data_IF_962059154598
#
_entry.id   IF_962059154598
#
_cell.length_a   1.000
_cell.length_b   1.000
_cell.length_c   1.000
_cell.angle_alpha   90.00
_cell.angle_beta   90.00
_cell.angle_gamma   90.00
#
_symmetry.space_group_name_H-M   'P 1'
#
loop_
_entity.id
_entity.type
_entity.pdbx_description
1 polymer ?
2 non-polymer ?
3 water ?
#
# COMPACT_ATOMS: atom_id res chain seq x y z
N UNK A 5 -14.58 -22.69 -12.98
CA UNK A 5 -14.39 -22.47 -11.56
C UNK A 5 -15.51 -23.10 -10.74
N UNK A 6 -15.19 -23.52 -9.52
CA UNK A 6 -16.17 -24.06 -8.60
C UNK A 6 -17.00 -22.93 -7.99
N UNK A 7 -18.10 -23.30 -7.32
CA UNK A 7 -18.93 -22.29 -6.68
C UNK A 7 -18.15 -21.51 -5.62
N UNK A 8 -17.30 -22.20 -4.86
CA UNK A 8 -16.49 -21.51 -3.85
C UNK A 8 -15.48 -20.56 -4.49
N UNK A 9 -14.92 -20.95 -5.64
CA UNK A 9 -13.91 -20.11 -6.29
C UNK A 9 -14.56 -18.86 -6.90
N UNK A 10 -15.76 -19.00 -7.45
CA UNK A 10 -16.50 -17.84 -7.94
C UNK A 10 -16.83 -16.90 -6.79
N UNK A 11 -17.27 -17.45 -5.66
CA UNK A 11 -17.59 -16.67 -4.48
C UNK A 11 -16.37 -15.89 -3.99
N UNK A 12 -15.22 -16.55 -3.93
CA UNK A 12 -13.99 -15.89 -3.52
C UNK A 12 -13.62 -14.78 -4.51
N UNK A 13 -13.66 -15.09 -5.80
CA UNK A 13 -13.34 -14.12 -6.84
C UNK A 13 -14.20 -12.86 -6.71
N UNK A 14 -15.48 -13.04 -6.36
CA UNK A 14 -16.37 -11.90 -6.23
C UNK A 14 -16.11 -11.10 -4.96
N UNK A 15 -15.39 -11.65 -3.98
CA UNK A 15 -15.21 -10.98 -2.71
C UNK A 15 -13.78 -10.59 -2.38
N UNK A 16 -12.81 -10.93 -3.22
CA UNK A 16 -11.44 -10.53 -2.97
C UNK A 16 -11.36 -9.03 -2.73
N UNK A 17 -10.54 -8.57 -1.79
CA UNK A 17 -10.49 -7.14 -1.45
C UNK A 17 -9.87 -6.32 -2.58
N UNK A 18 -10.03 -5.01 -2.46
CA UNK A 18 -9.44 -4.09 -3.42
C UNK A 18 -10.39 -3.71 -4.53
N UNK A 19 -9.90 -2.82 -5.39
CA UNK A 19 -10.67 -2.29 -6.52
C UNK A 19 -9.90 -2.64 -7.78
N UNK A 20 -10.39 -3.62 -8.55
CA UNK A 20 -9.51 -4.21 -9.55
C UNK A 20 -10.27 -4.69 -10.77
N UNK A 21 -9.50 -5.05 -11.79
CA UNK A 21 -10.05 -5.45 -13.06
C UNK A 21 -8.93 -5.55 -14.08
N UNK A 22 -9.32 -5.64 -15.35
CA UNK A 22 -8.34 -5.69 -16.43
C UNK A 22 -8.90 -4.99 -17.65
N UNK A 23 -7.99 -4.56 -18.52
CA UNK A 23 -8.30 -3.83 -19.74
C UNK A 23 -7.50 -4.44 -20.89
N UNK A 24 -8.01 -4.30 -22.12
CA UNK A 24 -7.28 -4.83 -23.27
C UNK A 24 -6.18 -3.86 -23.69
N UNK A 25 -5.58 -4.10 -24.85
CA UNK A 25 -4.43 -3.30 -25.28
C UNK A 25 -4.80 -1.84 -25.52
N UNK A 26 -6.07 -1.55 -25.79
CA UNK A 26 -6.54 -0.19 -25.99
C UNK A 26 -7.19 0.38 -24.73
N UNK A 27 -6.97 -0.28 -23.59
CA UNK A 27 -7.52 0.13 -22.29
C UNK A 27 -9.04 0.14 -22.29
N UNK A 28 -9.66 -0.73 -23.07
CA UNK A 28 -11.08 -1.02 -22.97
C UNK A 28 -11.27 -2.06 -21.86
N UNK A 29 -12.19 -1.79 -20.93
CA UNK A 29 -12.40 -2.71 -19.81
C UNK A 29 -12.89 -4.07 -20.29
N UNK A 30 -12.29 -5.11 -19.74
CA UNK A 30 -12.74 -6.49 -19.94
C UNK A 30 -13.42 -7.05 -18.69
N UNK A 31 -13.05 -6.58 -17.51
CA UNK A 31 -13.68 -6.99 -16.27
C UNK A 31 -13.40 -5.95 -15.19
N UNK A 32 -14.37 -5.73 -14.31
CA UNK A 32 -14.16 -4.96 -13.09
C UNK A 32 -14.91 -5.63 -11.95
N UNK A 33 -14.29 -5.68 -10.78
CA UNK A 33 -14.97 -6.32 -9.65
C UNK A 33 -16.05 -5.38 -9.10
N UNK A 34 -16.85 -5.91 -8.17
CA UNK A 34 -17.99 -5.15 -7.68
C UNK A 34 -17.55 -3.87 -6.98
N UNK A 35 -16.48 -3.95 -6.19
CA UNK A 35 -16.00 -2.75 -5.49
C UNK A 35 -15.60 -1.65 -6.46
N UNK A 36 -14.89 -2.00 -7.55
CA UNK A 36 -14.52 -0.97 -8.50
C UNK A 36 -15.75 -0.37 -9.18
N UNK A 37 -16.68 -1.22 -9.60
CA UNK A 37 -17.90 -0.71 -10.22
C UNK A 37 -18.63 0.28 -9.33
N UNK A 38 -18.80 -0.07 -8.05
CA UNK A 38 -19.50 0.82 -7.13
C UNK A 38 -18.73 2.13 -6.96
N UNK A 39 -17.41 2.04 -6.81
CA UNK A 39 -16.58 3.23 -6.68
C UNK A 39 -16.77 4.18 -7.86
N UNK A 40 -16.82 3.62 -9.08
CA UNK A 40 -16.83 4.44 -10.29
C UNK A 40 -18.24 4.87 -10.71
N UNK A 41 -19.26 4.47 -9.96
CA UNK A 41 -20.62 4.87 -10.26
C UNK A 41 -21.45 3.87 -11.03
N UNK A 42 -20.98 2.63 -11.17
CA UNK A 42 -21.69 1.57 -11.90
C UNK A 42 -21.95 0.41 -10.96
N UNK A 43 -23.07 0.48 -10.24
CA UNK A 43 -23.40 -0.57 -9.26
C UNK A 43 -23.52 -1.93 -9.91
N UNK A 44 -23.89 -1.98 -11.18
CA UNK A 44 -23.81 -3.21 -11.97
C UNK A 44 -22.46 -3.17 -12.67
N UNK A 45 -21.47 -3.86 -12.08
CA UNK A 45 -20.10 -3.73 -12.52
C UNK A 45 -19.90 -4.20 -13.96
N UNK A 46 -20.76 -5.08 -14.45
CA UNK A 46 -20.66 -5.52 -15.84
C UNK A 46 -20.83 -4.35 -16.80
N UNK A 47 -21.43 -3.25 -16.35
CA UNK A 47 -21.59 -2.08 -17.21
C UNK A 47 -20.24 -1.43 -17.55
N UNK A 48 -19.18 -1.72 -16.78
CA UNK A 48 -17.85 -1.23 -17.14
C UNK A 48 -17.35 -1.85 -18.43
N UNK A 49 -17.78 -3.07 -18.72
CA UNK A 49 -17.16 -3.85 -19.79
C UNK A 49 -17.45 -3.20 -21.14
N UNK A 50 -16.40 -2.99 -21.92
CA UNK A 50 -16.53 -2.34 -23.21
C UNK A 50 -16.34 -0.85 -23.18
N UNK A 51 -16.32 -0.24 -22.00
CA UNK A 51 -16.03 1.17 -21.88
C UNK A 51 -14.54 1.41 -21.69
N UNK A 52 -14.11 2.63 -22.00
CA UNK A 52 -12.80 3.13 -21.62
C UNK A 52 -12.94 3.99 -20.37
N UNK A 53 -11.79 4.40 -19.84
CA UNK A 53 -11.78 5.34 -18.72
C UNK A 53 -12.47 6.66 -19.06
N UNK A 54 -12.52 7.04 -20.34
CA UNK A 54 -13.18 8.28 -20.75
C UNK A 54 -14.69 8.22 -20.60
N UNK A 55 -15.24 7.02 -20.48
CA UNK A 55 -16.68 6.79 -20.58
C UNK A 55 -17.30 6.34 -19.26
N UNK A 56 -16.55 6.44 -18.17
CA UNK A 56 -17.09 6.10 -16.87
C UNK A 56 -17.88 7.27 -16.30
N UNK A 57 -18.94 7.00 -15.53
CA UNK A 57 -19.79 8.07 -15.00
C UNK A 57 -19.18 8.71 -13.75
N UNK A 58 -17.95 9.21 -13.90
CA UNK A 58 -17.13 9.56 -12.75
C UNK A 58 -16.22 10.74 -13.08
N UNK A 59 -15.99 11.65 -12.12
CA UNK A 59 -15.01 12.73 -12.37
C UNK A 59 -13.60 12.22 -12.64
N UNK A 60 -13.30 10.96 -12.33
CA UNK A 60 -12.00 10.38 -12.64
C UNK A 60 -11.69 10.44 -14.12
N UNK A 61 -12.72 10.44 -14.97
CA UNK A 61 -12.49 10.41 -16.41
C UNK A 61 -11.74 11.64 -16.90
N UNK A 62 -11.69 12.72 -16.12
CA UNK A 62 -10.88 13.86 -16.49
C UNK A 62 -9.40 13.51 -16.60
N UNK A 63 -8.98 12.40 -15.98
CA UNK A 63 -7.61 11.94 -16.02
C UNK A 63 -7.44 10.68 -16.85
N UNK A 64 -8.40 10.38 -17.73
CA UNK A 64 -8.35 9.13 -18.49
C UNK A 64 -7.11 9.07 -19.36
N UNK A 65 -6.69 10.21 -19.93
CA UNK A 65 -5.50 10.22 -20.77
C UNK A 65 -4.28 9.78 -19.98
N UNK A 66 -4.17 10.21 -18.72
CA UNK A 66 -3.06 9.77 -17.89
C UNK A 66 -3.17 8.29 -17.54
N UNK A 67 -4.37 7.81 -17.22
CA UNK A 67 -4.56 6.38 -16.96
C UNK A 67 -4.07 5.56 -18.15
N UNK A 68 -4.39 6.00 -19.36
CA UNK A 68 -4.03 5.23 -20.56
C UNK A 68 -2.54 5.32 -20.84
N UNK A 69 -1.93 6.48 -20.58
CA UNK A 69 -0.49 6.60 -20.71
C UNK A 69 0.21 5.62 -19.78
N UNK A 70 -0.28 5.49 -18.56
CA UNK A 70 0.26 4.50 -17.63
C UNK A 70 0.08 3.08 -18.17
N UNK A 71 -1.13 2.77 -18.67
CA UNK A 71 -1.38 1.43 -19.21
C UNK A 71 -0.43 1.11 -20.36
N UNK A 72 -0.26 2.06 -21.29
CA UNK A 72 0.62 1.82 -22.43
C UNK A 72 2.06 1.58 -21.99
N UNK A 73 2.48 2.26 -20.92
CA UNK A 73 3.84 2.05 -20.41
C UNK A 73 4.02 0.63 -19.90
N UNK A 74 3.05 0.15 -19.11
CA UNK A 74 3.06 -1.24 -18.66
C UNK A 74 3.07 -2.19 -19.86
N UNK A 75 2.28 -1.87 -20.89
CA UNK A 75 2.19 -2.77 -22.05
C UNK A 75 3.51 -2.79 -22.81
N UNK A 76 4.15 -1.62 -22.96
CA UNK A 76 5.34 -1.54 -23.79
C UNK A 76 6.60 -2.04 -23.09
N UNK A 77 6.68 -1.90 -21.76
CA UNK A 77 7.87 -2.29 -21.02
C UNK A 77 7.76 -3.63 -20.32
N UNK A 78 6.55 -4.09 -20.02
CA UNK A 78 6.39 -5.24 -19.16
C UNK A 78 6.61 -4.96 -17.68
N UNK A 79 6.82 -3.70 -17.31
CA UNK A 79 7.03 -3.34 -15.92
C UNK A 79 5.70 -3.19 -15.19
N UNK A 80 5.75 -3.25 -13.87
CA UNK A 80 4.62 -2.85 -13.06
C UNK A 80 4.87 -1.45 -12.53
N UNK A 81 3.79 -0.69 -12.35
CA UNK A 81 3.90 0.64 -11.79
C UNK A 81 2.93 0.76 -10.62
N UNK A 82 3.30 1.57 -9.65
CA UNK A 82 2.40 1.92 -8.57
C UNK A 82 2.05 3.41 -8.69
N UNK A 83 0.76 3.69 -8.66
CA UNK A 83 0.25 5.03 -8.97
C UNK A 83 -0.49 5.56 -7.76
N UNK A 84 -0.16 6.78 -7.37
CA UNK A 84 -0.95 7.52 -6.40
C UNK A 84 -2.07 8.22 -7.15
N UNK A 85 -3.31 7.86 -6.82
CA UNK A 85 -4.50 8.38 -7.47
C UNK A 85 -5.36 9.08 -6.44
N UNK A 86 -5.69 10.33 -6.72
CA UNK A 86 -6.51 11.15 -5.83
C UNK A 86 -7.56 11.83 -6.71
N UNK A 87 -8.83 11.49 -6.49
CA UNK A 87 -9.87 11.92 -7.41
C UNK A 87 -11.15 12.19 -6.63
N UNK A 88 -12.01 13.08 -7.12
CA UNK A 88 -13.39 13.08 -6.66
C UNK A 88 -14.15 11.95 -7.35
N UNK A 89 -15.07 11.35 -6.62
CA UNK A 89 -15.81 10.20 -7.10
C UNK A 89 -17.29 10.50 -7.09
N UNK A 90 -18.09 9.73 -7.83
CA UNK A 90 -19.52 10.08 -7.98
C UNK A 90 -20.31 9.98 -6.67
N UNK A 91 -19.72 9.44 -5.60
CA UNK A 91 -20.38 9.47 -4.30
C UNK A 91 -20.27 10.83 -3.63
N UNK A 92 -19.61 11.80 -4.26
CA UNK A 92 -19.48 13.14 -3.72
C UNK A 92 -18.25 13.38 -2.87
N UNK A 93 -17.37 12.38 -2.76
CA UNK A 93 -16.22 12.45 -1.85
C UNK A 93 -14.91 12.30 -2.62
N UNK A 94 -13.86 12.89 -2.07
CA UNK A 94 -12.51 12.62 -2.50
C UNK A 94 -12.06 11.27 -1.96
N UNK A 95 -11.43 10.47 -2.82
CA UNK A 95 -10.80 9.21 -2.40
C UNK A 95 -9.39 9.13 -2.97
N UNK A 96 -8.46 8.70 -2.12
CA UNK A 96 -7.08 8.48 -2.52
C UNK A 96 -6.82 6.98 -2.56
N UNK A 97 -6.10 6.52 -3.57
CA UNK A 97 -5.77 5.11 -3.72
C UNK A 97 -4.33 4.96 -4.17
N UNK A 98 -3.78 3.78 -3.92
CA UNK A 98 -2.63 3.30 -4.67
C UNK A 98 -3.15 2.27 -5.67
N UNK A 99 -2.92 2.52 -6.96
CA UNK A 99 -3.25 1.55 -8.00
C UNK A 99 -1.98 0.92 -8.52
N UNK A 100 -1.91 -0.41 -8.46
CA UNK A 100 -0.81 -1.15 -9.04
C UNK A 100 -1.25 -1.69 -10.39
N UNK A 101 -0.42 -1.47 -11.41
CA UNK A 101 -0.74 -1.88 -12.78
C UNK A 101 0.30 -2.87 -13.25
N UNK A 102 -0.16 -3.99 -13.81
CA UNK A 102 0.63 -5.17 -14.13
C UNK A 102 0.25 -5.65 -15.53
N UNK A 103 1.20 -6.17 -16.31
CA UNK A 103 0.82 -6.73 -17.61
C UNK A 103 -0.16 -7.88 -17.46
N UNK A 104 -1.12 -7.94 -18.37
CA UNK A 104 -2.07 -9.04 -18.49
C UNK A 104 -1.66 -9.87 -19.69
N UNK A 105 -1.44 -11.17 -19.50
CA UNK A 105 -0.85 -11.99 -20.54
C UNK A 105 -1.83 -13.06 -21.00
N UNK A 106 -1.68 -13.48 -22.27
CA UNK A 106 -2.52 -14.52 -22.82
C UNK A 106 -1.89 -15.89 -22.57
N UNK A 107 -2.52 -16.93 -23.11
CA UNK A 107 -2.12 -18.30 -22.82
C UNK A 107 -0.71 -18.62 -23.32
N UNK A 108 -0.16 -17.82 -24.21
CA UNK A 108 1.19 -18.03 -24.72
C UNK A 108 2.18 -16.99 -24.19
N UNK A 109 1.80 -16.23 -23.16
CA UNK A 109 2.68 -15.30 -22.51
C UNK A 109 2.76 -13.93 -23.16
N UNK A 110 2.03 -13.68 -24.23
CA UNK A 110 2.06 -12.37 -24.87
C UNK A 110 1.17 -11.40 -24.10
N UNK A 111 1.67 -10.17 -23.94
CA UNK A 111 0.90 -9.14 -23.26
C UNK A 111 -0.34 -8.81 -24.07
N UNK A 112 -1.50 -8.80 -23.42
CA UNK A 112 -2.77 -8.50 -24.07
C UNK A 112 -3.52 -7.36 -23.40
N UNK A 113 -2.90 -6.68 -22.45
CA UNK A 113 -3.57 -5.61 -21.73
C UNK A 113 -2.93 -5.43 -20.37
N UNK A 114 -3.70 -4.85 -19.46
CA UNK A 114 -3.21 -4.52 -18.14
C UNK A 114 -4.18 -5.04 -17.09
N UNK A 115 -3.63 -5.36 -15.93
CA UNK A 115 -4.41 -5.63 -14.72
C UNK A 115 -4.21 -4.44 -13.80
N UNK A 116 -5.30 -3.89 -13.27
CA UNK A 116 -5.19 -2.83 -12.29
C UNK A 116 -5.73 -3.33 -10.96
N UNK A 117 -5.07 -2.91 -9.87
CA UNK A 117 -5.46 -3.33 -8.54
C UNK A 117 -5.28 -2.13 -7.62
N UNK A 118 -6.38 -1.60 -7.12
CA UNK A 118 -6.37 -0.40 -6.28
C UNK A 118 -6.63 -0.76 -4.82
N UNK A 119 -5.91 -0.08 -3.93
CA UNK A 119 -6.17 -0.19 -2.50
C UNK A 119 -6.43 1.21 -1.95
N UNK A 120 -7.36 1.32 -1.03
CA UNK A 120 -7.58 2.58 -0.32
C UNK A 120 -6.27 3.04 0.32
N UNK A 121 -6.02 4.33 0.23
CA UNK A 121 -4.85 4.90 0.90
C UNK A 121 -5.08 4.84 2.41
N UNK A 122 -4.39 3.92 3.05
CA UNK A 122 -4.43 3.76 4.50
C UNK A 122 -3.01 3.72 5.02
N UNK A 123 -2.87 3.69 6.35
CA UNK A 123 -1.55 3.66 6.97
C UNK A 123 -0.69 2.53 6.40
N UNK A 124 -1.26 1.33 6.26
CA UNK A 124 -0.44 0.22 5.78
C UNK A 124 -0.19 0.31 4.28
N UNK A 125 -1.15 0.82 3.51
CA UNK A 125 -0.95 0.94 2.07
C UNK A 125 0.16 1.93 1.75
N UNK A 126 0.24 3.01 2.53
CA UNK A 126 1.29 3.99 2.27
C UNK A 126 2.63 3.49 2.79
N UNK A 127 2.62 2.67 3.85
CA UNK A 127 3.84 2.01 4.29
C UNK A 127 4.43 1.16 3.17
N UNK A 128 3.56 0.46 2.42
CA UNK A 128 4.03 -0.41 1.34
C UNK A 128 4.78 0.35 0.26
N UNK A 129 4.41 1.60 0.00
CA UNK A 129 5.11 2.40 -1.00
C UNK A 129 6.13 3.36 -0.36
N UNK A 130 6.40 3.18 0.93
CA UNK A 130 7.46 3.92 1.59
C UNK A 130 7.24 5.41 1.76
N UNK A 131 5.99 5.86 1.80
CA UNK A 131 5.69 7.28 1.96
C UNK A 131 4.93 7.51 3.26
N UNK A 132 4.79 8.78 3.62
CA UNK A 132 4.02 9.15 4.81
C UNK A 132 3.37 10.51 4.60
N UNK A 133 2.22 10.70 5.24
CA UNK A 133 1.42 11.91 5.12
C UNK A 133 1.22 12.54 6.49
N UNK A 134 1.39 13.86 6.58
CA UNK A 134 1.15 14.56 7.83
C UNK A 134 -0.35 14.57 8.16
N UNK A 135 -0.66 14.53 9.46
CA UNK A 135 -2.02 14.29 9.93
C UNK A 135 -2.84 15.57 10.05
N UNK A 136 -2.54 16.38 11.07
CA UNK A 136 -3.35 17.56 11.36
C UNK A 136 -2.51 18.79 11.65
N UNK A 151 17.38 31.73 10.16
CA UNK A 151 17.35 30.42 10.80
C UNK A 151 18.20 29.43 10.03
N UNK A 152 18.55 28.33 10.67
CA UNK A 152 19.25 27.22 10.01
C UNK A 152 18.28 26.19 9.45
N UNK A 153 16.98 26.35 9.68
CA UNK A 153 15.99 25.38 9.26
C UNK A 153 15.39 25.78 7.91
N UNK A 154 15.30 24.81 7.00
CA UNK A 154 14.63 24.99 5.72
C UNK A 154 13.15 24.75 5.91
N UNK A 155 12.32 25.73 5.54
CA UNK A 155 10.88 25.68 5.77
C UNK A 155 10.16 25.78 4.43
N UNK A 156 9.33 24.79 4.12
CA UNK A 156 8.50 24.81 2.92
C UNK A 156 7.07 25.19 3.30
N UNK A 157 6.45 26.03 2.47
CA UNK A 157 5.04 26.28 2.65
C UNK A 157 4.22 25.17 1.98
N UNK A 158 2.90 25.20 2.22
CA UNK A 158 2.03 24.17 1.66
C UNK A 158 2.15 24.10 0.15
N UNK A 159 2.13 25.26 -0.53
CA UNK A 159 2.19 25.25 -1.98
C UNK A 159 3.59 24.90 -2.49
N UNK A 160 4.63 25.39 -1.81
CA UNK A 160 5.98 24.99 -2.17
C UNK A 160 6.16 23.49 -2.10
N UNK A 161 5.65 22.86 -1.03
CA UNK A 161 5.81 21.41 -0.91
C UNK A 161 5.03 20.67 -1.99
N UNK A 162 3.85 21.19 -2.36
CA UNK A 162 3.09 20.61 -3.47
C UNK A 162 3.89 20.66 -4.77
N UNK A 163 4.49 21.82 -5.06
CA UNK A 163 5.26 21.96 -6.30
C UNK A 163 6.46 21.03 -6.27
N UNK A 164 7.17 20.99 -5.14
CA UNK A 164 8.36 20.15 -5.04
C UNK A 164 8.02 18.68 -5.23
N UNK A 165 6.93 18.22 -4.62
CA UNK A 165 6.50 16.84 -4.78
C UNK A 165 6.22 16.52 -6.24
N UNK A 166 5.43 17.36 -6.91
CA UNK A 166 5.08 17.09 -8.29
C UNK A 166 6.28 17.20 -9.22
N UNK A 167 7.23 18.10 -8.93
CA UNK A 167 8.47 18.13 -9.69
C UNK A 167 9.27 16.85 -9.48
N UNK A 168 9.25 16.32 -8.25
CA UNK A 168 10.04 15.13 -7.94
C UNK A 168 9.62 13.94 -8.78
N UNK A 169 8.36 13.88 -9.20
CA UNK A 169 7.85 12.74 -9.96
C UNK A 169 7.59 13.09 -11.42
N UNK A 170 8.24 14.12 -11.94
CA UNK A 170 8.31 14.38 -13.36
C UNK A 170 7.20 15.21 -13.97
N UNK A 171 6.38 15.88 -13.16
CA UNK A 171 5.28 16.67 -13.69
C UNK A 171 5.79 17.98 -14.30
N UNK A 172 5.36 18.28 -15.52
CA UNK A 172 5.73 19.51 -16.18
C UNK A 172 5.09 20.71 -15.46
N UNK A 173 5.68 21.90 -15.59
CA UNK A 173 5.06 23.10 -14.99
C UNK A 173 3.62 23.29 -15.41
N UNK A 174 3.27 22.97 -16.65
CA UNK A 174 1.89 23.08 -17.10
C UNK A 174 1.01 22.03 -16.43
N UNK A 175 1.51 20.80 -16.28
CA UNK A 175 0.78 19.78 -15.55
C UNK A 175 0.61 20.17 -14.08
N UNK A 176 1.66 20.73 -13.48
CA UNK A 176 1.58 21.20 -12.10
C UNK A 176 0.53 22.29 -11.97
N UNK A 177 0.49 23.21 -12.93
CA UNK A 177 -0.51 24.27 -12.92
C UNK A 177 -1.93 23.70 -12.95
N UNK A 178 -2.15 22.66 -13.76
CA UNK A 178 -3.47 22.06 -13.84
C UNK A 178 -3.85 21.36 -12.55
N UNK A 179 -2.89 20.68 -11.91
CA UNK A 179 -3.17 20.01 -10.65
C UNK A 179 -3.52 21.02 -9.57
N UNK A 180 -2.74 22.09 -9.48
CA UNK A 180 -2.94 23.10 -8.44
C UNK A 180 -3.95 24.18 -8.83
N UNK A 181 -4.44 24.16 -10.07
CA UNK A 181 -5.42 25.13 -10.49
C UNK A 181 -4.90 26.55 -10.56
N UNK A 182 -3.61 26.72 -10.81
CA UNK A 182 -2.99 28.04 -10.86
C UNK A 182 -2.32 28.23 -12.22
N UNK A 183 -1.70 29.39 -12.43
CA UNK A 183 -1.08 29.67 -13.71
C UNK A 183 0.33 29.10 -13.77
N UNK A 184 0.83 28.96 -15.00
CA UNK A 184 2.18 28.41 -15.18
C UNK A 184 3.23 29.41 -14.69
N UNK A 185 2.94 30.71 -14.78
CA UNK A 185 3.85 31.70 -14.23
C UNK A 185 3.93 31.58 -12.71
N UNK A 186 2.82 31.23 -12.07
CA UNK A 186 2.82 31.05 -10.62
C UNK A 186 3.66 29.84 -10.21
N UNK A 187 3.60 28.76 -11.00
CA UNK A 187 4.41 27.59 -10.71
C UNK A 187 5.89 27.91 -10.84
N UNK A 188 6.26 28.67 -11.88
CA UNK A 188 7.65 29.08 -12.05
C UNK A 188 8.13 29.91 -10.88
N UNK A 189 7.25 30.72 -10.28
CA UNK A 189 7.64 31.47 -9.08
C UNK A 189 7.95 30.55 -7.92
N UNK A 190 7.10 29.55 -7.69
CA UNK A 190 7.37 28.56 -6.65
C UNK A 190 8.65 27.78 -6.95
N UNK A 191 8.84 27.42 -8.23
CA UNK A 191 10.06 26.72 -8.61
C UNK A 191 11.31 27.52 -8.26
N UNK A 192 11.28 28.82 -8.51
CA UNK A 192 12.45 29.65 -8.21
C UNK A 192 12.66 29.79 -6.70
N UNK A 193 11.57 29.87 -5.94
CA UNK A 193 11.70 29.94 -4.49
C UNK A 193 12.29 28.66 -3.92
N UNK A 194 11.86 27.50 -4.44
CA UNK A 194 12.41 26.22 -4.01
C UNK A 194 13.92 26.15 -4.26
N UNK A 195 14.37 26.65 -5.42
CA UNK A 195 15.79 26.55 -5.74
C UNK A 195 16.64 27.37 -4.78
N UNK A 196 16.16 28.55 -4.39
CA UNK A 196 16.92 29.38 -3.47
C UNK A 196 17.01 28.74 -2.09
N UNK A 197 15.90 28.20 -1.59
CA UNK A 197 15.91 27.60 -0.26
C UNK A 197 16.82 26.37 -0.21
N UNK A 198 16.84 25.58 -1.28
CA UNK A 198 17.72 24.42 -1.35
C UNK A 198 19.13 24.76 -1.83
N UNK A 199 19.35 25.98 -2.31
CA UNK A 199 20.65 26.32 -2.86
C UNK A 199 20.95 25.66 -4.18
N UNK A 200 19.92 25.34 -4.96
CA UNK A 200 20.10 24.71 -6.25
C UNK A 200 20.18 25.76 -7.35
N UNK A 201 20.90 25.44 -8.41
CA UNK A 201 21.04 26.34 -9.54
C UNK A 201 20.21 25.92 -10.74
N UNK A 202 19.58 24.75 -10.69
CA UNK A 202 18.74 24.26 -11.78
C UNK A 202 17.66 23.37 -11.19
N UNK A 203 16.73 22.94 -12.05
CA UNK A 203 15.72 22.00 -11.61
C UNK A 203 16.34 20.65 -11.25
N UNK A 204 17.32 20.21 -12.03
CA UNK A 204 17.93 18.91 -11.77
C UNK A 204 18.69 18.90 -10.46
N UNK A 205 19.41 20.00 -10.16
CA UNK A 205 20.07 20.09 -8.85
C UNK A 205 19.04 20.15 -7.73
N UNK A 206 17.91 20.82 -7.96
CA UNK A 206 16.87 20.92 -6.95
C UNK A 206 16.33 19.54 -6.59
N UNK A 207 15.97 18.76 -7.61
CA UNK A 207 15.44 17.42 -7.37
C UNK A 207 16.49 16.54 -6.69
N UNK A 208 17.75 16.66 -7.12
CA UNK A 208 18.81 15.87 -6.51
C UNK A 208 19.01 16.25 -5.04
N UNK A 209 18.92 17.54 -4.72
CA UNK A 209 19.13 17.96 -3.34
C UNK A 209 17.94 17.58 -2.46
N UNK A 210 16.72 17.65 -3.01
CA UNK A 210 15.54 17.28 -2.22
C UNK A 210 15.54 15.80 -1.89
N UNK A 211 15.99 14.96 -2.82
CA UNK A 211 16.09 13.52 -2.56
C UNK A 211 17.12 13.24 -1.47
N UNK A 212 18.26 13.94 -1.50
CA UNK A 212 19.30 13.71 -0.50
C UNK A 212 18.81 13.99 0.91
N UNK A 213 17.91 14.95 1.08
CA UNK A 213 17.37 15.29 2.39
C UNK A 213 16.15 14.45 2.76
N UNK A 214 15.78 13.47 1.94
CA UNK A 214 14.70 12.56 2.28
C UNK A 214 13.31 13.01 1.88
N UNK A 215 13.18 13.98 0.98
CA UNK A 215 11.85 14.39 0.57
C UNK A 215 11.16 13.36 -0.30
N UNK A 216 11.87 12.33 -0.78
CA UNK A 216 11.27 11.34 -1.64
C UNK A 216 10.24 10.45 -0.96
N UNK A 217 10.06 10.58 0.35
CA UNK A 217 9.05 9.79 1.07
C UNK A 217 7.85 10.62 1.50
N UNK A 218 7.81 11.90 1.18
CA UNK A 218 6.76 12.79 1.63
C UNK A 218 5.64 12.85 0.59
N UNK A 219 4.40 12.80 1.06
CA UNK A 219 3.24 13.21 0.26
C UNK A 219 2.59 14.38 0.98
N UNK A 220 2.63 15.59 0.42
CA UNK A 220 1.99 16.73 1.09
C UNK A 220 0.50 16.49 1.31
N UNK A 221 0.04 16.83 2.53
CA UNK A 221 -1.32 16.45 2.92
C UNK A 221 -2.37 17.23 2.15
N UNK A 222 -2.05 18.46 1.70
CA UNK A 222 -3.01 19.24 0.93
C UNK A 222 -3.29 18.65 -0.44
N UNK A 223 -2.44 17.74 -0.92
CA UNK A 223 -2.72 17.08 -2.20
C UNK A 223 -3.89 16.09 -2.11
N UNK A 224 -4.33 15.74 -0.90
CA UNK A 224 -5.41 14.77 -0.78
C UNK A 224 -6.76 15.30 -1.24
N UNK A 225 -6.86 16.60 -1.55
CA UNK A 225 -8.06 17.18 -2.14
C UNK A 225 -7.73 17.89 -3.46
N UNK A 226 -6.74 17.37 -4.19
CA UNK A 226 -6.43 17.83 -5.54
C UNK A 226 -6.38 16.62 -6.45
N UNK A 227 -6.90 16.77 -7.68
CA UNK A 227 -7.01 15.64 -8.59
C UNK A 227 -5.67 15.39 -9.27
N UNK A 228 -5.14 14.18 -9.12
CA UNK A 228 -3.84 13.85 -9.69
C UNK A 228 -3.74 12.34 -9.84
N UNK A 229 -2.90 11.92 -10.79
CA UNK A 229 -2.55 10.53 -11.01
C UNK A 229 -1.06 10.53 -11.29
N UNK A 230 -0.27 10.09 -10.32
CA UNK A 230 1.18 10.21 -10.41
C UNK A 230 1.81 8.85 -10.14
N UNK A 231 2.72 8.44 -11.01
CA UNK A 231 3.45 7.19 -10.83
C UNK A 231 4.50 7.38 -9.76
N UNK A 232 4.40 6.58 -8.68
CA UNK A 232 5.37 6.65 -7.59
C UNK A 232 6.57 5.74 -7.81
N UNK A 233 6.40 4.64 -8.53
CA UNK A 233 7.50 3.72 -8.76
C UNK A 233 7.18 2.86 -9.96
N UNK A 234 8.25 2.34 -10.58
CA UNK A 234 8.14 1.44 -11.71
C UNK A 234 9.15 0.32 -11.49
N UNK A 235 8.70 -0.93 -11.63
CA UNK A 235 9.49 -2.06 -11.18
C UNK A 235 9.56 -3.15 -12.24
N UNK A 236 10.74 -3.74 -12.37
CA UNK A 236 10.96 -4.87 -13.25
C UNK A 236 10.39 -6.13 -12.62
N UNK A 237 9.59 -6.86 -13.40
CA UNK A 237 9.04 -8.15 -12.96
C UNK A 237 10.00 -9.24 -13.44
N UNK A 238 10.51 -10.08 -12.54
CA UNK A 238 11.53 -11.06 -12.95
C UNK A 238 10.99 -12.05 -13.97
N UNK A 239 11.84 -12.41 -14.92
CA UNK A 239 11.52 -13.41 -15.93
C UNK A 239 11.64 -14.82 -15.37
N UNK B 4 -22.29 -16.17 -16.21
CA UNK B 4 -21.09 -17.00 -16.15
C UNK B 4 -19.87 -16.24 -16.65
N UNK B 5 -18.72 -16.55 -16.06
CA UNK B 5 -17.45 -15.92 -16.44
C UNK B 5 -16.94 -16.51 -17.75
N UNK B 6 -16.35 -15.65 -18.57
CA UNK B 6 -15.64 -16.12 -19.75
C UNK B 6 -14.27 -16.64 -19.34
N UNK B 7 -13.66 -17.44 -20.23
CA UNK B 7 -12.30 -17.89 -19.97
C UNK B 7 -11.34 -16.71 -19.86
N UNK B 8 -11.57 -15.67 -20.66
CA UNK B 8 -10.76 -14.46 -20.56
C UNK B 8 -10.83 -13.88 -19.16
N UNK B 9 -12.03 -13.80 -18.58
CA UNK B 9 -12.17 -13.29 -17.23
C UNK B 9 -11.57 -14.25 -16.20
N UNK B 10 -11.65 -15.57 -16.43
CA UNK B 10 -11.04 -16.51 -15.50
C UNK B 10 -9.52 -16.36 -15.50
N UNK B 11 -8.93 -15.91 -16.62
CA UNK B 11 -7.49 -15.67 -16.62
C UNK B 11 -7.12 -14.57 -15.64
N UNK B 12 -8.00 -13.58 -15.45
CA UNK B 12 -7.76 -12.57 -14.42
C UNK B 12 -7.77 -13.18 -13.04
N UNK B 13 -8.70 -14.11 -12.78
CA UNK B 13 -8.67 -14.87 -11.53
C UNK B 13 -7.32 -15.58 -11.36
N UNK B 14 -6.75 -16.09 -12.45
CA UNK B 14 -5.49 -16.79 -12.33
C UNK B 14 -4.29 -15.85 -12.21
N UNK B 15 -4.40 -14.62 -12.72
CA UNK B 15 -3.24 -13.72 -12.82
C UNK B 15 -3.28 -12.55 -11.85
N UNK B 16 -4.36 -12.36 -11.12
CA UNK B 16 -4.44 -11.24 -10.17
C UNK B 16 -3.25 -11.32 -9.22
N UNK B 17 -2.42 -10.28 -9.14
CA UNK B 17 -1.18 -10.39 -8.36
C UNK B 17 -1.45 -10.53 -6.87
N UNK B 18 -0.44 -11.03 -6.17
CA UNK B 18 -0.54 -11.23 -4.74
C UNK B 18 -0.59 -12.71 -4.37
N UNK B 19 -0.76 -12.94 -3.06
CA UNK B 19 -0.74 -14.27 -2.47
C UNK B 19 -2.04 -14.41 -1.70
N UNK B 20 -2.99 -15.18 -2.23
CA UNK B 20 -4.34 -15.03 -1.70
C UNK B 20 -5.11 -16.34 -1.77
N UNK B 21 -6.22 -16.37 -1.05
CA UNK B 21 -7.00 -17.59 -0.91
C UNK B 21 -8.08 -17.39 0.13
N UNK B 22 -8.71 -18.50 0.51
CA UNK B 22 -9.73 -18.43 1.56
C UNK B 22 -9.69 -19.70 2.38
N UNK B 23 -10.20 -19.59 3.62
CA UNK B 23 -10.26 -20.68 4.58
C UNK B 23 -11.67 -20.73 5.15
N UNK B 24 -12.05 -21.90 5.67
CA UNK B 24 -13.38 -22.07 6.26
C UNK B 24 -13.36 -21.58 7.71
N UNK B 25 -14.41 -21.88 8.47
CA UNK B 25 -14.54 -21.36 9.83
C UNK B 25 -13.48 -21.94 10.77
N UNK B 26 -12.93 -23.11 10.47
CA UNK B 26 -11.85 -23.69 11.26
C UNK B 26 -10.47 -23.39 10.69
N UNK B 27 -10.38 -22.41 9.79
CA UNK B 27 -9.14 -22.02 9.12
C UNK B 27 -8.53 -23.21 8.36
N UNK B 28 -9.39 -24.05 7.79
CA UNK B 28 -8.99 -25.07 6.83
C UNK B 28 -9.05 -24.47 5.44
N UNK B 29 -7.96 -24.62 4.68
CA UNK B 29 -7.91 -23.99 3.36
C UNK B 29 -9.00 -24.52 2.43
N UNK B 30 -9.63 -23.60 1.73
CA UNK B 30 -10.58 -23.92 0.68
C UNK B 30 -10.01 -23.62 -0.71
N UNK B 31 -9.20 -22.58 -0.85
CA UNK B 31 -8.51 -22.28 -2.09
C UNK B 31 -7.27 -21.45 -1.80
N UNK B 32 -6.24 -21.65 -2.60
CA UNK B 32 -5.08 -20.76 -2.60
C UNK B 32 -4.59 -20.60 -4.02
N UNK B 33 -4.23 -19.36 -4.39
CA UNK B 33 -3.76 -19.14 -5.75
C UNK B 33 -2.36 -19.73 -5.92
N UNK B 34 -1.90 -19.78 -7.17
CA UNK B 34 -0.65 -20.48 -7.45
C UNK B 34 0.53 -19.78 -6.78
N UNK B 35 0.51 -18.45 -6.72
CA UNK B 35 1.60 -17.71 -6.07
C UNK B 35 1.70 -18.06 -4.59
N UNK B 36 0.56 -18.13 -3.89
CA UNK B 36 0.62 -18.51 -2.48
C UNK B 36 1.12 -19.95 -2.31
N UNK B 37 0.60 -20.86 -3.13
CA UNK B 37 1.05 -22.25 -3.03
C UNK B 37 2.55 -22.39 -3.23
N UNK B 38 3.11 -21.68 -4.20
CA UNK B 38 4.55 -21.76 -4.42
C UNK B 38 5.32 -21.13 -3.27
N UNK B 39 4.83 -20.01 -2.74
CA UNK B 39 5.48 -19.38 -1.60
C UNK B 39 5.58 -20.33 -0.41
N UNK B 40 4.53 -21.13 -0.19
CA UNK B 40 4.39 -21.94 1.01
C UNK B 40 4.98 -23.33 0.79
N UNK B 41 5.62 -23.51 -0.36
CA UNK B 41 6.43 -24.69 -0.59
C UNK B 41 5.75 -25.81 -1.34
N UNK B 42 4.60 -25.57 -1.95
CA UNK B 42 3.87 -26.63 -2.62
C UNK B 42 4.07 -26.57 -4.13
N UNK B 43 4.17 -27.75 -4.75
CA UNK B 43 4.29 -27.80 -6.20
C UNK B 43 2.99 -27.39 -6.88
N UNK B 44 1.87 -27.83 -6.32
CA UNK B 44 0.54 -27.50 -6.83
C UNK B 44 -0.26 -26.87 -5.70
N UNK B 45 -0.82 -25.68 -5.96
CA UNK B 45 -1.55 -24.98 -4.91
C UNK B 45 -2.80 -25.75 -4.47
N UNK B 46 -3.31 -26.66 -5.31
CA UNK B 46 -4.43 -27.50 -4.90
C UNK B 46 -4.10 -28.35 -3.67
N UNK B 47 -2.81 -28.61 -3.42
CA UNK B 47 -2.42 -29.44 -2.29
C UNK B 47 -2.65 -28.77 -0.94
N UNK B 48 -2.95 -27.47 -0.94
CA UNK B 48 -3.33 -26.75 0.29
C UNK B 48 -4.70 -27.16 0.80
N UNK B 49 -5.59 -27.54 -0.12
CA UNK B 49 -7.01 -27.66 0.20
C UNK B 49 -7.22 -28.79 1.19
N UNK B 50 -7.97 -28.49 2.26
CA UNK B 50 -8.22 -29.46 3.30
C UNK B 50 -7.21 -29.45 4.42
N UNK B 51 -6.14 -28.67 4.30
CA UNK B 51 -5.10 -28.57 5.33
C UNK B 51 -5.29 -27.28 6.13
N UNK B 52 -4.73 -27.27 7.33
CA UNK B 52 -4.62 -26.06 8.11
C UNK B 52 -3.26 -25.44 7.93
N UNK B 53 -3.08 -24.25 8.50
CA UNK B 53 -1.78 -23.59 8.51
C UNK B 53 -0.71 -24.43 9.22
N UNK B 54 -1.12 -25.26 10.18
CA UNK B 54 -0.17 -26.12 10.89
C UNK B 54 0.43 -27.18 10.00
N UNK B 55 -0.21 -27.48 8.87
CA UNK B 55 0.09 -28.65 8.08
C UNK B 55 0.83 -28.32 6.79
N UNK B 56 1.13 -27.05 6.54
CA UNK B 56 1.89 -26.66 5.35
C UNK B 56 3.38 -26.96 5.56
N UNK B 57 4.09 -27.36 4.51
CA UNK B 57 5.51 -27.72 4.64
C UNK B 57 6.39 -26.48 4.65
N UNK B 58 6.21 -25.65 5.67
CA UNK B 58 6.74 -24.31 5.67
C UNK B 58 6.97 -23.85 7.11
N UNK B 59 8.04 -23.11 7.38
CA UNK B 59 8.25 -22.57 8.73
C UNK B 59 7.17 -21.59 9.18
N UNK B 60 6.37 -21.06 8.27
CA UNK B 60 5.23 -20.24 8.66
C UNK B 60 4.29 -21.01 9.59
N UNK B 61 4.24 -22.33 9.49
CA UNK B 61 3.39 -23.12 10.36
C UNK B 61 3.74 -22.99 11.83
N UNK B 62 4.97 -22.55 12.15
CA UNK B 62 5.30 -22.27 13.55
C UNK B 62 4.42 -21.16 14.13
N UNK B 63 3.82 -20.34 13.28
CA UNK B 63 2.96 -19.26 13.73
C UNK B 63 1.49 -19.50 13.42
N UNK B 64 1.11 -20.76 13.18
CA UNK B 64 -0.27 -21.06 12.79
C UNK B 64 -1.26 -20.67 13.87
N UNK B 65 -0.88 -20.79 15.16
CA UNK B 65 -1.78 -20.36 16.22
C UNK B 65 -2.12 -18.87 16.09
N UNK B 66 -1.13 -18.04 15.75
CA UNK B 66 -1.39 -16.62 15.57
C UNK B 66 -2.24 -16.36 14.34
N UNK B 67 -2.01 -17.10 13.24
CA UNK B 67 -2.85 -16.96 12.05
C UNK B 67 -4.31 -17.25 12.39
N UNK B 68 -4.55 -18.33 13.15
CA UNK B 68 -5.92 -18.74 13.45
C UNK B 68 -6.59 -17.78 14.42
N UNK B 69 -5.82 -17.21 15.35
CA UNK B 69 -6.39 -16.21 16.23
C UNK B 69 -6.83 -14.98 15.44
N UNK B 70 -6.03 -14.58 14.44
CA UNK B 70 -6.43 -13.49 13.55
C UNK B 70 -7.69 -13.85 12.77
N UNK B 71 -7.73 -15.06 12.20
CA UNK B 71 -8.90 -15.51 11.45
C UNK B 71 -10.15 -15.49 12.31
N UNK B 72 -10.06 -16.02 13.54
CA UNK B 72 -11.23 -16.07 14.40
C UNK B 72 -11.70 -14.67 14.78
N UNK B 73 -10.77 -13.72 14.92
CA UNK B 73 -11.16 -12.34 15.19
C UNK B 73 -11.99 -11.77 14.05
N UNK B 74 -11.53 -11.98 12.81
CA UNK B 74 -12.28 -11.54 11.63
C UNK B 74 -13.66 -12.18 11.60
N UNK B 75 -13.72 -13.48 11.89
CA UNK B 75 -14.98 -14.22 11.83
C UNK B 75 -15.95 -13.71 12.88
N UNK B 76 -15.46 -13.47 14.09
CA UNK B 76 -16.36 -13.18 15.21
C UNK B 76 -16.76 -11.71 15.27
N UNK B 77 -15.96 -10.79 14.72
CA UNK B 77 -16.31 -9.38 14.73
C UNK B 77 -16.79 -8.86 13.39
N UNK B 78 -16.49 -9.55 12.29
CA UNK B 78 -16.77 -9.03 10.97
C UNK B 78 -15.80 -7.97 10.49
N UNK B 79 -14.82 -7.60 11.31
CA UNK B 79 -13.85 -6.57 10.94
C UNK B 79 -12.73 -7.17 10.10
N UNK B 80 -12.20 -6.36 9.19
CA UNK B 80 -11.01 -6.75 8.46
C UNK B 80 -9.78 -6.30 9.23
N UNK B 81 -8.67 -7.01 9.02
CA UNK B 81 -7.41 -6.64 9.66
C UNK B 81 -6.29 -6.62 8.62
N UNK B 82 -5.24 -5.88 8.95
CA UNK B 82 -3.98 -5.91 8.22
C UNK B 82 -2.95 -6.56 9.13
N UNK B 83 -2.21 -7.53 8.61
CA UNK B 83 -1.24 -8.28 9.40
C UNK B 83 0.15 -8.11 8.78
N UNK B 84 1.12 -7.75 9.62
CA UNK B 84 2.52 -7.77 9.21
C UNK B 84 3.06 -9.17 9.45
N UNK B 85 3.51 -9.83 8.38
CA UNK B 85 3.99 -11.21 8.43
C UNK B 85 5.42 -11.24 7.93
N UNK B 86 6.33 -11.75 8.76
CA UNK B 86 7.75 -11.86 8.44
C UNK B 86 8.17 -13.27 8.83
N UNK B 87 8.60 -14.07 7.85
CA UNK B 87 8.89 -15.48 8.09
C UNK B 87 10.03 -15.94 7.21
N UNK B 88 10.77 -16.97 7.63
CA UNK B 88 11.57 -17.73 6.67
C UNK B 88 10.64 -18.66 5.90
N UNK B 89 10.95 -18.86 4.63
CA UNK B 89 10.08 -19.66 3.78
C UNK B 89 10.86 -20.83 3.21
N UNK B 90 10.18 -21.85 2.67
CA UNK B 90 10.91 -23.06 2.23
C UNK B 90 11.89 -22.79 1.11
N UNK B 91 11.79 -21.64 0.43
CA UNK B 91 12.83 -21.33 -0.55
C UNK B 91 14.15 -20.90 0.09
N UNK B 92 14.20 -20.84 1.43
CA UNK B 92 15.44 -20.50 2.09
C UNK B 92 15.66 -19.01 2.28
N UNK B 93 14.67 -18.18 1.96
CA UNK B 93 14.74 -16.74 2.10
C UNK B 93 13.70 -16.25 3.10
N UNK B 94 14.04 -15.17 3.80
CA UNK B 94 13.05 -14.44 4.56
C UNK B 94 12.19 -13.59 3.62
N UNK B 95 10.88 -13.62 3.83
CA UNK B 95 9.96 -12.75 3.11
C UNK B 95 9.15 -11.92 4.10
N UNK B 96 8.72 -10.74 3.67
CA UNK B 96 7.84 -9.90 4.48
C UNK B 96 6.63 -9.50 3.65
N UNK B 97 5.45 -9.62 4.25
CA UNK B 97 4.20 -9.30 3.56
C UNK B 97 3.29 -8.54 4.50
N UNK B 98 2.35 -7.80 3.91
CA UNK B 98 1.15 -7.38 4.61
C UNK B 98 0.02 -8.25 4.10
N UNK B 99 -0.60 -9.02 4.99
CA UNK B 99 -1.77 -9.82 4.63
C UNK B 99 -3.02 -9.10 5.09
N UNK B 100 -3.93 -8.84 4.14
CA UNK B 100 -5.27 -8.37 4.46
C UNK B 100 -6.14 -9.59 4.71
N UNK B 101 -6.92 -9.54 5.78
CA UNK B 101 -7.83 -10.63 6.14
C UNK B 101 -9.22 -10.04 6.30
N UNK B 102 -10.19 -10.58 5.58
CA UNK B 102 -11.55 -10.07 5.53
C UNK B 102 -12.51 -11.26 5.65
N UNK B 103 -13.76 -11.01 6.05
CA UNK B 103 -14.72 -12.12 6.11
C UNK B 103 -15.04 -12.67 4.74
N UNK B 104 -15.25 -13.97 4.67
CA UNK B 104 -15.75 -14.65 3.49
C UNK B 104 -17.21 -15.00 3.76
N UNK B 105 -18.11 -14.51 2.91
CA UNK B 105 -19.55 -14.66 3.17
C UNK B 105 -20.18 -15.58 2.14
N UNK B 106 -21.28 -16.24 2.54
CA UNK B 106 -22.03 -17.09 1.63
C UNK B 106 -23.07 -16.23 0.91
N UNK B 107 -23.95 -16.88 0.13
CA UNK B 107 -24.87 -16.16 -0.74
C UNK B 107 -25.91 -15.35 0.04
N UNK B 108 -26.17 -15.69 1.30
CA UNK B 108 -27.09 -14.94 2.13
C UNK B 108 -26.38 -13.93 3.04
N UNK B 109 -25.08 -13.73 2.86
CA UNK B 109 -24.34 -12.76 3.63
C UNK B 109 -23.74 -13.27 4.93
N UNK B 110 -23.91 -14.56 5.24
CA UNK B 110 -23.41 -15.12 6.48
C UNK B 110 -21.93 -15.44 6.36
N UNK B 111 -21.19 -15.19 7.45
CA UNK B 111 -19.74 -15.45 7.42
C UNK B 111 -19.50 -16.95 7.41
N UNK B 112 -18.67 -17.41 6.46
CA UNK B 112 -18.37 -18.82 6.30
C UNK B 112 -16.87 -19.10 6.31
N UNK B 113 -16.06 -18.10 6.61
CA UNK B 113 -14.62 -18.26 6.64
C UNK B 113 -13.95 -16.90 6.49
N UNK B 114 -12.69 -16.94 6.07
CA UNK B 114 -11.89 -15.74 5.88
C UNK B 114 -11.25 -15.76 4.50
N UNK B 115 -11.02 -14.56 3.98
CA UNK B 115 -10.22 -14.35 2.77
C UNK B 115 -8.90 -13.74 3.23
N UNK B 116 -7.79 -14.27 2.73
CA UNK B 116 -6.49 -13.66 2.98
C UNK B 116 -5.90 -13.16 1.66
N UNK B 117 -5.22 -12.02 1.72
CA UNK B 117 -4.66 -11.41 0.52
C UNK B 117 -3.35 -10.75 0.90
N UNK B 118 -2.24 -11.36 0.47
CA UNK B 118 -0.91 -10.88 0.82
C UNK B 118 -0.25 -10.15 -0.33
N UNK B 119 0.51 -9.11 0.02
CA UNK B 119 1.34 -8.36 -0.90
C UNK B 119 2.77 -8.31 -0.36
N UNK B 120 3.74 -8.47 -1.25
CA UNK B 120 5.16 -8.36 -0.87
C UNK B 120 5.49 -6.96 -0.36
N UNK B 121 6.30 -6.91 0.71
CA UNK B 121 6.94 -5.66 1.12
C UNK B 121 8.31 -5.60 0.45
N UNK B 122 8.49 -4.62 -0.44
CA UNK B 122 9.71 -4.49 -1.22
C UNK B 122 10.66 -3.51 -0.54
N UNK B 123 11.83 -3.33 -1.15
CA UNK B 123 12.81 -2.37 -0.64
C UNK B 123 12.28 -0.95 -0.68
N UNK B 124 11.29 -0.67 -1.52
CA UNK B 124 10.67 0.65 -1.55
C UNK B 124 9.96 0.99 -0.23
N UNK B 125 9.74 0.00 0.62
CA UNK B 125 9.13 0.21 1.92
C UNK B 125 10.12 0.15 3.07
N UNK B 126 11.40 -0.12 2.78
CA UNK B 126 12.41 -0.29 3.82
C UNK B 126 13.43 0.83 3.73
N UNK B 127 12.98 2.02 3.35
CA UNK B 127 13.84 3.18 3.33
C UNK B 127 14.32 3.51 4.74
N UNK B 128 15.26 4.44 4.82
CA UNK B 128 15.67 4.99 6.11
C UNK B 128 14.92 6.30 6.35
N UNK B 129 14.74 6.63 7.63
CA UNK B 129 13.95 7.81 7.99
C UNK B 129 14.65 9.06 7.50
N UNK B 130 13.87 10.00 6.97
CA UNK B 130 14.39 11.27 6.48
C UNK B 130 14.68 12.23 7.62
N UNK B 131 14.56 13.53 7.32
CA UNK B 131 14.82 14.55 8.32
C UNK B 131 13.78 15.67 8.28
N UNK B 132 12.60 15.41 7.73
CA UNK B 132 11.54 16.40 7.62
C UNK B 132 10.57 16.28 8.78
N UNK B 133 9.97 17.40 9.16
CA UNK B 133 9.07 17.48 10.30
C UNK B 133 7.77 18.14 9.87
N UNK B 134 6.63 17.56 10.23
CA UNK B 134 5.36 18.18 9.93
C UNK B 134 5.20 19.48 10.71
N UNK B 135 4.71 20.50 10.00
CA UNK B 135 4.44 21.81 10.57
C UNK B 135 2.98 22.16 10.36
N UNK B 136 2.55 23.25 11.00
CA UNK B 136 1.17 23.71 10.84
C UNK B 136 0.83 23.86 9.37
N UNK B 137 1.76 24.40 8.58
CA UNK B 137 1.70 24.36 7.13
C UNK B 137 3.01 23.79 6.61
N UNK B 138 2.90 22.94 5.59
CA UNK B 138 4.07 22.37 4.96
C UNK B 138 4.93 21.54 5.91
N UNK B 139 6.24 21.62 5.69
CA UNK B 139 7.22 20.83 6.42
C UNK B 139 8.50 21.63 6.57
N UNK B 140 9.35 21.19 7.49
CA UNK B 140 10.63 21.85 7.71
C UNK B 140 11.71 20.79 7.98
N UNK B 141 12.95 21.19 7.72
CA UNK B 141 14.10 20.32 7.98
C UNK B 141 15.27 21.17 8.42
N UNK B 142 16.27 20.51 9.00
CA UNK B 142 17.42 21.20 9.59
C UNK B 142 18.46 21.52 8.52
N UNK B 143 19.56 22.13 8.97
CA UNK B 143 20.68 22.55 8.12
C UNK B 143 20.22 23.34 6.90
N UNK B 153 20.44 14.43 18.27
CA UNK B 153 19.92 13.64 17.15
C UNK B 153 19.08 12.47 17.65
N UNK B 154 18.18 11.99 16.79
CA UNK B 154 17.27 10.89 17.11
C UNK B 154 17.80 9.55 16.60
N UNK B 155 19.10 9.30 16.71
CA UNK B 155 19.66 8.02 16.28
C UNK B 155 19.22 6.92 17.24
N UNK B 156 18.56 5.91 16.72
CA UNK B 156 18.00 4.82 17.52
C UNK B 156 18.78 3.53 17.31
N UNK B 157 18.91 2.75 18.38
CA UNK B 157 19.46 1.41 18.28
C UNK B 157 18.45 0.49 17.59
N UNK B 158 18.88 -0.76 17.35
CA UNK B 158 18.01 -1.72 16.68
C UNK B 158 16.75 -2.00 17.49
N UNK B 159 16.93 -2.38 18.77
CA UNK B 159 15.78 -2.69 19.60
C UNK B 159 14.86 -1.49 19.78
N UNK B 160 15.46 -0.30 19.98
CA UNK B 160 14.66 0.92 20.09
C UNK B 160 13.80 1.13 18.85
N UNK B 161 14.39 0.92 17.67
CA UNK B 161 13.66 1.14 16.43
C UNK B 161 12.50 0.16 16.28
N UNK B 162 12.70 -1.08 16.73
CA UNK B 162 11.65 -2.08 16.62
C UNK B 162 10.49 -1.78 17.56
N UNK B 163 10.80 -1.34 18.79
CA UNK B 163 9.76 -0.97 19.73
C UNK B 163 8.95 0.22 19.20
N UNK B 164 9.65 1.24 18.69
CA UNK B 164 8.98 2.43 18.19
C UNK B 164 8.03 2.07 17.04
N UNK B 165 8.51 1.27 16.08
CA UNK B 165 7.68 0.91 14.94
C UNK B 165 6.37 0.25 15.40
N UNK B 166 6.47 -0.67 16.36
CA UNK B 166 5.28 -1.38 16.81
C UNK B 166 4.36 -0.46 17.61
N UNK B 167 4.93 0.45 18.41
CA UNK B 167 4.12 1.46 19.09
C UNK B 167 3.35 2.33 18.10
N UNK B 168 3.99 2.71 16.98
CA UNK B 168 3.32 3.58 16.03
C UNK B 168 2.16 2.90 15.33
N UNK B 169 2.11 1.56 15.30
CA UNK B 169 1.00 0.85 14.71
C UNK B 169 0.06 0.27 15.76
N UNK B 170 0.02 0.89 16.94
CA UNK B 170 -1.02 0.64 17.90
C UNK B 170 -0.80 -0.50 18.86
N UNK B 171 0.41 -1.04 18.93
CA UNK B 171 0.67 -2.20 19.76
C UNK B 171 0.94 -1.79 21.21
N UNK B 172 0.40 -2.57 22.14
CA UNK B 172 0.59 -2.40 23.57
C UNK B 172 1.87 -3.11 24.02
N UNK B 173 2.40 -2.75 25.19
CA UNK B 173 3.64 -3.41 25.65
C UNK B 173 3.53 -4.93 25.74
N UNK B 174 2.35 -5.45 26.08
CA UNK B 174 2.16 -6.89 26.13
C UNK B 174 2.29 -7.52 24.74
N UNK B 175 1.75 -6.85 23.72
CA UNK B 175 1.92 -7.33 22.35
C UNK B 175 3.38 -7.25 21.92
N UNK B 176 4.03 -6.12 22.20
CA UNK B 176 5.40 -5.90 21.74
C UNK B 176 6.34 -6.91 22.38
N UNK B 177 6.15 -7.17 23.68
CA UNK B 177 7.00 -8.12 24.38
C UNK B 177 6.87 -9.52 23.79
N UNK B 178 5.65 -9.91 23.42
CA UNK B 178 5.44 -11.23 22.81
C UNK B 178 6.04 -11.27 21.40
N UNK B 179 5.92 -10.18 20.64
CA UNK B 179 6.46 -10.17 19.28
C UNK B 179 7.97 -10.24 19.31
N UNK B 180 8.62 -9.48 20.19
CA UNK B 180 10.07 -9.41 20.22
C UNK B 180 10.72 -10.51 21.06
N UNK B 181 9.93 -11.27 21.82
CA UNK B 181 10.48 -12.32 22.65
C UNK B 181 11.22 -11.83 23.87
N UNK B 182 10.77 -10.72 24.46
CA UNK B 182 11.40 -10.14 25.64
C UNK B 182 10.31 -9.88 26.68
N UNK B 183 10.76 -9.50 27.88
CA UNK B 183 9.83 -9.22 28.96
C UNK B 183 9.16 -7.86 28.76
N UNK B 184 7.97 -7.72 29.35
CA UNK B 184 7.28 -6.44 29.31
C UNK B 184 8.12 -5.35 29.96
N UNK B 185 8.82 -5.69 31.05
CA UNK B 185 9.68 -4.73 31.71
C UNK B 185 10.81 -4.27 30.80
N UNK B 186 11.35 -5.18 29.98
CA UNK B 186 12.36 -4.80 29.00
C UNK B 186 11.79 -3.82 27.97
N UNK B 187 10.57 -4.06 27.50
CA UNK B 187 9.93 -3.14 26.57
C UNK B 187 9.79 -1.77 27.21
N UNK B 188 9.45 -1.72 28.50
CA UNK B 188 9.28 -0.44 29.17
C UNK B 188 10.58 0.34 29.24
N UNK B 189 11.71 -0.36 29.39
CA UNK B 189 13.01 0.31 29.31
C UNK B 189 13.23 0.97 27.97
N UNK B 190 12.92 0.27 26.88
CA UNK B 190 13.05 0.85 25.56
C UNK B 190 12.08 1.99 25.34
N UNK B 191 10.84 1.86 25.84
CA UNK B 191 9.88 2.96 25.76
C UNK B 191 10.41 4.21 26.44
N UNK B 192 11.01 4.05 27.63
CA UNK B 192 11.52 5.20 28.36
C UNK B 192 12.68 5.85 27.61
N UNK B 193 13.58 5.04 27.05
CA UNK B 193 14.67 5.58 26.26
C UNK B 193 14.14 6.36 25.06
N UNK B 194 13.13 5.82 24.38
CA UNK B 194 12.50 6.52 23.27
C UNK B 194 11.88 7.83 23.72
N UNK B 195 11.15 7.81 24.84
CA UNK B 195 10.49 9.03 25.31
C UNK B 195 11.52 10.09 25.65
N UNK B 196 12.67 9.68 26.19
CA UNK B 196 13.73 10.63 26.47
C UNK B 196 14.34 11.20 25.20
N UNK B 197 14.63 10.33 24.23
CA UNK B 197 15.28 10.80 23.01
C UNK B 197 14.40 11.77 22.22
N UNK B 198 13.09 11.51 22.18
CA UNK B 198 12.17 12.41 21.50
C UNK B 198 11.71 13.57 22.37
N UNK B 199 12.10 13.60 23.65
CA UNK B 199 11.65 14.65 24.53
C UNK B 199 10.16 14.61 24.85
N UNK B 200 9.56 13.42 24.80
CA UNK B 200 8.12 13.29 25.00
C UNK B 200 7.76 13.23 26.47
N UNK B 201 6.61 13.81 26.81
CA UNK B 201 6.09 13.81 28.18
C UNK B 201 5.24 12.58 28.48
N UNK B 202 4.86 11.81 27.45
CA UNK B 202 3.95 10.69 27.61
C UNK B 202 4.17 9.76 26.43
N UNK B 203 3.62 8.55 26.54
CA UNK B 203 3.65 7.62 25.41
C UNK B 203 2.87 8.17 24.23
N UNK B 204 1.73 8.82 24.49
CA UNK B 204 0.95 9.37 23.38
C UNK B 204 1.70 10.47 22.66
N UNK B 205 2.41 11.33 23.41
CA UNK B 205 3.19 12.38 22.77
C UNK B 205 4.39 11.83 22.00
N UNK B 206 5.00 10.75 22.50
CA UNK B 206 6.05 10.08 21.74
C UNK B 206 5.54 9.65 20.38
N UNK B 207 4.36 9.05 20.33
CA UNK B 207 3.79 8.60 19.06
C UNK B 207 3.57 9.78 18.13
N UNK B 208 3.01 10.88 18.64
CA UNK B 208 2.79 12.05 17.80
C UNK B 208 4.10 12.61 17.26
N UNK B 209 5.11 12.72 18.13
CA UNK B 209 6.38 13.31 17.70
C UNK B 209 7.07 12.43 16.67
N UNK B 210 6.98 11.10 16.84
CA UNK B 210 7.60 10.19 15.89
C UNK B 210 6.85 10.19 14.56
N UNK B 211 5.52 10.23 14.61
CA UNK B 211 4.74 10.25 13.37
C UNK B 211 5.01 11.51 12.56
N UNK B 212 5.18 12.65 13.24
CA UNK B 212 5.46 13.90 12.53
C UNK B 212 6.86 13.94 11.93
N UNK B 213 7.69 12.91 12.14
CA UNK B 213 9.04 12.88 11.60
C UNK B 213 9.24 11.70 10.66
N UNK B 214 8.17 11.06 10.20
CA UNK B 214 8.26 10.02 9.22
C UNK B 214 8.63 8.64 9.74
N UNK B 215 8.66 8.43 11.06
CA UNK B 215 9.05 7.12 11.56
C UNK B 215 8.01 6.05 11.27
N UNK B 216 6.80 6.43 10.90
CA UNK B 216 5.81 5.44 10.52
C UNK B 216 6.01 4.83 9.15
N UNK B 217 6.87 5.43 8.32
CA UNK B 217 7.04 5.01 6.94
C UNK B 217 8.13 3.97 6.75
N UNK B 218 8.77 3.50 7.82
CA UNK B 218 10.00 2.74 7.74
C UNK B 218 9.90 1.51 8.63
N UNK B 219 10.11 0.34 8.05
CA UNK B 219 10.21 -0.91 8.80
C UNK B 219 11.68 -1.10 9.19
N UNK B 220 12.00 -1.21 10.48
CA UNK B 220 13.41 -1.42 10.87
C UNK B 220 13.97 -2.68 10.22
N UNK B 221 15.18 -2.56 9.68
CA UNK B 221 15.77 -3.66 8.92
C UNK B 221 15.94 -4.90 9.78
N UNK B 222 16.26 -4.73 11.06
CA UNK B 222 16.42 -5.89 11.94
C UNK B 222 15.11 -6.64 12.15
N UNK B 223 13.96 -5.98 11.94
CA UNK B 223 12.69 -6.69 12.03
C UNK B 223 12.50 -7.69 10.89
N UNK B 224 13.17 -7.48 9.77
CA UNK B 224 12.97 -8.33 8.59
C UNK B 224 13.60 -9.70 8.74
N UNK B 225 14.29 -9.98 9.85
CA UNK B 225 14.83 -11.32 10.13
C UNK B 225 14.38 -11.81 11.49
N UNK B 226 13.21 -11.34 11.95
CA UNK B 226 12.56 -11.84 13.15
C UNK B 226 11.21 -12.42 12.74
N UNK B 227 10.96 -13.69 13.07
CA UNK B 227 9.71 -14.30 12.66
C UNK B 227 8.56 -13.72 13.48
N UNK B 228 7.56 -13.15 12.81
CA UNK B 228 6.46 -12.54 13.54
C UNK B 228 5.22 -12.47 12.67
N UNK B 229 4.07 -12.37 13.33
CA UNK B 229 2.78 -12.20 12.67
C UNK B 229 1.97 -11.31 13.60
N UNK B 230 1.78 -10.05 13.23
CA UNK B 230 1.18 -9.07 14.15
C UNK B 230 0.22 -8.16 13.40
N UNK B 231 -0.98 -8.01 13.95
CA UNK B 231 -1.97 -7.11 13.37
C UNK B 231 -1.50 -5.68 13.57
N UNK B 232 -1.51 -4.90 12.49
CA UNK B 232 -1.16 -3.48 12.56
C UNK B 232 -2.44 -2.66 12.53
N UNK B 233 -2.54 -1.68 13.42
CA UNK B 233 -3.67 -0.77 13.36
C UNK B 233 -3.62 -0.02 12.04
N UNK B 234 -4.77 0.13 11.41
CA UNK B 234 -4.83 0.74 10.08
C UNK B 234 -6.01 1.69 10.04
N UNK B 235 -5.76 2.91 9.58
CA UNK B 235 -6.79 3.91 9.41
C UNK B 235 -6.67 4.54 8.04
N UNK B 236 -7.79 5.03 7.53
CA UNK B 236 -7.79 5.69 6.25
C UNK B 236 -7.00 6.99 6.31
N UNK B 237 -6.50 7.41 5.16
CA UNK B 237 -5.80 8.68 5.00
C UNK B 237 -6.58 9.50 3.97
N UNK B 238 -7.08 10.69 4.32
CA UNK B 238 -6.90 11.32 5.63
C UNK B 238 -7.93 10.89 6.67
N UNK B 239 -7.55 10.97 7.94
CA UNK B 239 -8.47 10.90 9.09
C UNK B 239 -7.67 10.89 10.40
#
# INVERSE_FOLDING_TARGET
MPNHLTLEQISLFKQLPGYWGCKDLNSVFVYANQAYGELIGLKRAEDCIGRTDFEMPSPTAACAAEFQQQDRYVIETGHSVKVLDIHPYPDGHWHAHIFTKTPWRDSQGKIQGTIFFGQDLTDTAILEVGHWVCRATGLSTSTTFKSVADRDTLKLTARESEVLFLLLYGKKPQHIARVMGISIKTVEGYEAKLRSKFGALSKDQLIDLALDRGFGSVIPKTLLRKQLSVVLSDHTIPKKVDVVAQLEHHHHHH
MPNHLTLEQISLFKQLPGYWGCKDLNSVFVYANQAYGELIGLKRAEDCIGRTDFEMPSPTAACAAEFQQQDRYVIETGHSVKVLDIHPYPDGHWHAHIFTKTPWRDSQGKIQGTIFFGQDLTDTAILEVGHWVCRATGLSTSTTFKSVADRDTLKLTARESEVLFLLLYGKKPQHIARVMGISIKTVEGYEAKLRSKFGALSKDQLIDLALDRGFGSVIPKTLLRKQLSVVLSDHTIPKKVDVVAQLEHHHHHH
#
